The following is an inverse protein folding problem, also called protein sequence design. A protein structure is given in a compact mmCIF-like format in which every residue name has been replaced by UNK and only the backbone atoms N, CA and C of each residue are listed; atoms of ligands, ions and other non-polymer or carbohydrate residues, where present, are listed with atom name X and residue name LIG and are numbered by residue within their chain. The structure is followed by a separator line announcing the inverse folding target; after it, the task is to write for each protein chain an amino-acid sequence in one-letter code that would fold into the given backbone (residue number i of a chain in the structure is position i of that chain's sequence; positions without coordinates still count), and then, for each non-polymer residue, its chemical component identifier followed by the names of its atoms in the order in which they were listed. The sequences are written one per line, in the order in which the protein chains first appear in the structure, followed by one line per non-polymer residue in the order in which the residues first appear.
data_IF_064109247931
#
_entry.id   IF_064109247931
#
_cell.length_a   1.000
_cell.length_b   1.000
_cell.length_c   1.000
_cell.angle_alpha   90.00
_cell.angle_beta   90.00
_cell.angle_gamma   90.00
#
_symmetry.space_group_name_H-M   'P 1'
#
loop_
_entity.id
_entity.type
_entity.pdbx_description
1 polymer ?
#
# COMPACT_ATOMS: atom_id res chain seq x y z
N UNK A 1 23.36 -13.16 0.84
CA UNK A 1 22.57 -13.80 1.78
C UNK A 1 21.20 -13.16 1.74
N UNK A 2 19.93 -14.15 1.83
CA UNK A 2 18.36 -13.50 1.32
C UNK A 2 18.09 -12.36 2.68
N UNK A 3 18.58 -12.20 3.41
CA UNK A 3 18.77 -10.60 4.36
C UNK A 3 19.46 -9.88 3.76
N UNK A 4 20.33 -9.65 2.85
CA UNK A 4 21.20 -8.40 2.14
C UNK A 4 20.41 -8.39 1.07
N UNK A 5 20.23 -9.03 0.69
CA UNK A 5 19.09 -9.10 -0.72
C UNK A 5 17.78 -7.96 -0.24
N UNK A 6 16.93 -8.89 0.50
CA UNK A 6 15.94 -7.85 0.95
C UNK A 6 16.57 -6.23 1.24
N UNK A 7 17.48 -6.63 2.43
CA UNK A 7 18.05 -4.88 2.95
C UNK A 7 18.15 -4.00 1.50
N UNK A 8 18.95 -4.61 0.64
CA UNK A 8 19.58 -4.16 -0.69
C UNK A 8 17.97 -3.74 -1.42
N UNK A 9 16.90 -4.14 -1.72
CA UNK A 9 15.53 -4.31 -1.96
C UNK A 9 14.81 -3.24 -1.25
N UNK A 10 14.96 -2.72 0.02
CA UNK A 10 14.48 -1.24 0.83
C UNK A 10 15.46 -0.24 0.62
N UNK A 11 16.22 -0.34 0.26
CA UNK A 11 17.05 0.84 0.03
C UNK A 11 16.85 1.26 -1.38
N UNK A 12 16.61 0.41 -2.13
CA UNK A 12 16.14 0.62 -3.88
C UNK A 12 14.31 1.24 -3.66
N UNK A 13 14.12 0.68 -3.26
CA UNK A 13 12.47 1.15 -2.47
C UNK A 13 12.61 2.82 -2.78
N UNK A 14 13.59 2.84 -1.19
CA UNK A 14 13.32 4.27 -0.06
C UNK A 14 14.00 5.29 -1.44
N UNK A 15 14.99 5.00 -2.33
CA UNK A 15 15.38 5.62 -3.63
C UNK A 15 14.48 6.02 -4.47
N UNK A 16 13.12 5.08 -5.02
CA UNK A 16 12.27 5.41 -5.90
C UNK A 16 11.16 6.27 -5.50
N UNK A 17 11.09 6.26 -4.15
CA UNK A 17 10.42 7.14 -3.41
C UNK A 17 10.78 8.27 -3.50
N UNK A 18 12.09 8.85 -3.05
CA UNK A 18 12.73 9.66 -3.09
C UNK A 18 12.70 10.66 -4.51
N UNK A 19 12.70 9.90 -5.29
CA UNK A 19 12.98 10.42 -7.17
C UNK A 19 11.41 10.84 -7.28
N UNK A 20 10.55 10.36 -6.83
CA UNK A 20 8.58 10.54 -6.80
C UNK A 20 8.49 11.27 -5.84
N UNK A 21 8.87 11.88 -4.74
CA UNK A 21 8.77 12.82 -4.30
C UNK A 21 9.43 13.92 -4.67
N UNK A 22 10.50 13.98 -5.50
CA UNK A 22 11.29 15.11 -6.04
C UNK A 22 10.60 15.60 -7.73
N UNK A 23 9.98 14.65 -8.33
CA UNK A 23 8.91 15.08 -9.04
C UNK A 23 7.57 15.76 -8.70
N UNK A 24 7.26 15.26 -7.70
CA UNK A 24 5.89 15.83 -6.82
C UNK A 24 6.13 17.30 -6.40
N UNK A 25 7.51 17.35 -5.88
CA UNK A 25 7.57 18.90 -5.88
C UNK A 25 8.11 19.75 -6.90
N UNK A 26 8.44 19.33 -7.54
CA UNK A 26 8.14 20.11 -9.55
C UNK A 26 7.27 20.51 -9.48
N UNK A 27 6.44 19.54 -9.82
CA UNK A 27 4.75 19.30 -10.41
C UNK A 27 3.78 20.85 -8.93
N UNK A 28 4.50 20.69 -7.75
CA UNK A 28 3.51 21.27 -7.03
C UNK A 28 4.15 23.22 -7.22
N UNK A 29 5.20 23.01 -7.55
CA UNK A 29 5.98 24.52 -7.94
C UNK A 29 5.15 24.89 -9.34
N UNK A 30 4.45 24.33 -10.44
CA UNK A 30 3.99 24.47 -11.06
C UNK A 30 5.08 24.66 -12.62
N UNK A 31 5.96 23.64 -12.58
CA UNK A 31 7.57 23.57 -12.90
C UNK A 31 6.60 22.24 -13.35
N UNK A 32 7.44 21.89 -14.73
CA UNK A 32 7.01 20.57 -15.45
C UNK A 32 8.01 19.15 -15.16
N UNK A 33 6.89 18.72 -14.36
CA UNK A 33 7.52 17.12 -13.71
C UNK A 33 7.65 16.01 -15.00
N UNK A 34 8.49 15.44 -14.75
CA UNK A 34 8.79 13.91 -15.57
C UNK A 34 7.77 13.10 -15.04
N UNK A 35 6.81 13.36 -15.87
CA UNK A 35 5.32 11.89 -15.93
C UNK A 35 5.22 10.68 -16.01
N UNK A 36 6.85 10.80 -16.91
CA UNK A 36 7.32 9.47 -17.36
C UNK A 36 7.89 8.54 -16.40
N UNK A 37 8.64 9.17 -15.56
CA UNK A 37 9.35 8.97 -14.40
C UNK A 37 8.17 8.80 -13.17
N UNK A 38 7.37 9.41 -12.74
CA UNK A 38 6.27 9.20 -11.75
C UNK A 38 5.40 7.90 -12.15
N UNK A 39 5.22 7.91 -12.90
CA UNK A 39 4.11 6.68 -13.72
C UNK A 39 5.36 5.41 -14.06
N UNK A 40 6.25 5.60 -14.15
CA UNK A 40 7.51 4.36 -14.51
C UNK A 40 7.22 3.41 -12.59
N UNK A 41 7.68 4.81 -11.85
CA UNK A 41 7.86 4.33 -9.97
C UNK A 41 6.62 4.12 -9.51
N UNK A 42 5.41 4.18 -10.04
CA UNK A 42 4.20 3.90 -9.39
C UNK A 42 4.10 2.66 -10.05
N UNK A 43 4.12 2.23 -11.45
CA UNK A 43 3.77 1.08 -12.07
C UNK A 43 4.54 0.15 -10.92
N UNK A 44 5.92 0.33 -10.88
CA UNK A 44 7.21 -0.97 -9.63
C UNK A 44 6.52 -0.90 -8.37
N UNK A 45 5.19 -0.18 -7.70
CA UNK A 45 4.93 -0.06 -6.99
C UNK A 45 3.46 -0.87 -6.66
N UNK A 46 2.97 -1.23 -7.99
CA UNK A 46 1.98 -1.28 -7.95
C UNK A 46 1.88 -3.50 -8.46
N UNK A 47 3.23 -3.50 -8.49
CA UNK A 47 3.15 -5.29 -8.77
C UNK A 47 4.66 -5.31 -8.05
N UNK A 48 5.75 -4.97 -8.17
CA UNK A 48 6.68 -5.65 -7.20
C UNK A 48 6.81 -5.87 -5.66
N UNK A 49 6.86 -5.26 -4.90
CA UNK A 49 6.39 -5.33 -3.40
C UNK A 49 5.63 -6.55 -3.03
N UNK A 50 4.58 -6.54 -3.84
CA UNK A 50 3.28 -7.38 -3.49
C UNK A 50 3.61 -8.76 -3.85
N UNK A 51 4.36 -8.84 -5.39
CA UNK A 51 4.46 -10.35 -6.05
C UNK A 51 5.89 -10.87 -5.45
N UNK A 52 6.84 -9.99 -5.53
CA UNK A 52 8.25 -10.52 -5.22
C UNK A 52 8.55 -10.21 -3.80
N UNK A 53 8.83 -8.96 -3.04
CA UNK A 53 9.31 -8.74 -2.21
C UNK A 53 8.72 -9.17 -0.99
N UNK A 54 7.66 -9.05 -0.44
CA UNK A 54 6.32 -9.22 0.25
C UNK A 54 6.96 -10.85 1.01
N UNK A 55 6.30 -11.55 -0.29
CA UNK A 55 6.47 -12.99 0.05
C UNK A 55 7.69 -13.57 1.08
N UNK A 56 8.78 -13.66 0.31
CA UNK A 56 10.50 -13.50 0.72
C UNK A 56 10.63 -13.10 1.99
N UNK A 57 9.98 -11.85 2.34
CA UNK A 57 10.27 -11.13 3.94
C UNK A 57 9.37 -12.13 4.87
N UNK A 58 7.90 -12.76 4.42
CA UNK A 58 7.11 -13.26 5.69
C UNK A 58 7.60 -14.43 5.41
N UNK A 59 8.61 -15.30 4.87
CA UNK A 59 9.24 -16.20 4.91
C UNK A 59 10.31 -16.25 5.97
N UNK A 60 11.08 -15.05 5.77
CA UNK A 60 11.75 -14.57 6.88
C UNK A 60 11.36 -14.52 8.19
N UNK A 61 10.37 -13.59 8.61
CA UNK A 61 9.44 -13.01 9.96
C UNK A 61 8.74 -14.82 10.19
N UNK A 62 8.14 -15.41 9.64
CA UNK A 62 7.69 -16.86 9.62
C UNK A 62 8.75 -17.50 10.82
N UNK A 63 10.19 -17.56 9.82
CA UNK A 63 11.02 -18.48 10.56
C UNK A 63 11.57 -17.63 11.98
N UNK A 64 11.69 -16.32 12.25
CA UNK A 64 12.32 -15.34 12.98
C UNK A 64 11.22 -15.42 14.06
N UNK A 65 9.80 -15.88 13.78
CA UNK A 65 8.65 -16.11 14.66
C UNK A 65 8.92 -17.40 15.53
N UNK A 66 8.62 -18.73 15.05
CA UNK A 66 8.91 -20.03 15.37
C UNK A 66 10.65 -20.12 15.77
N UNK A 67 11.82 -19.49 15.75
CA UNK A 67 12.58 -19.26 16.86
C UNK A 67 13.14 -18.43 17.78
N UNK A 68 11.57 -18.29 18.16
CA UNK A 68 11.32 -17.40 19.67
C UNK A 68 10.66 -18.31 20.06
N UNK A 69 10.32 -19.58 19.92
CA UNK A 69 10.13 -20.65 21.23
C UNK A 69 11.16 -21.11 21.37
N UNK A 70 11.72 -20.26 22.30
CA UNK A 70 12.55 -21.15 23.40
C UNK A 70 12.30 -20.52 24.69
N UNK A 71 11.44 -19.86 25.17
CA UNK A 71 10.50 -19.84 26.42
C UNK A 71 9.26 -20.98 26.39
N UNK A 72 9.73 -21.97 27.57
CA UNK A 72 8.71 -23.23 27.79
C UNK A 72 7.84 -22.16 29.06
N UNK A 73 6.58 -21.53 28.35
CA UNK A 73 5.30 -21.47 29.44
C UNK A 73 4.62 -21.01 28.62
N UNK A 74 3.79 -22.76 28.35
CA UNK A 74 2.42 -23.11 28.47
C UNK A 74 0.77 -21.35 27.91
N UNK A 75 0.24 -21.61 26.70
CA UNK A 75 -0.87 -20.60 27.55
C UNK A 75 -1.81 -20.55 26.01
N UNK A 76 -2.78 -21.89 25.58
CA UNK A 76 -3.81 -21.42 24.89
C UNK A 76 -4.12 -20.77 23.80
N UNK A 77 -4.68 -20.93 22.58
CA UNK A 77 -4.67 -20.84 21.56
C UNK A 77 -6.54 -20.88 21.65
N UNK A 78 -6.76 -19.75 21.27
CA UNK A 78 -8.31 -19.20 20.02
C UNK A 78 -8.00 -18.27 19.81
N UNK A 79 -9.30 -17.57 18.64
CA UNK A 79 -9.56 -18.24 17.70
C UNK A 79 -10.18 -17.04 16.31
N UNK A 80 -9.89 -17.77 15.14
CA UNK A 80 -10.53 -16.61 14.23
C UNK A 80 -11.87 -15.93 14.30
N UNK A 81 -11.60 -14.83 13.80
CA UNK A 81 -12.93 -13.76 13.95
C UNK A 81 -12.87 -13.20 12.13
N UNK A 82 -13.82 -13.10 11.64
CA UNK A 82 -14.75 -13.24 10.51
C UNK A 82 -14.75 -11.90 9.99
N UNK A 83 -14.79 -11.13 8.78
CA UNK A 83 -14.76 -9.98 8.63
C UNK A 83 -16.53 -9.49 8.66
N UNK A 84 -16.39 -8.73 9.10
CA UNK A 84 -17.83 -7.80 9.41
C UNK A 84 -18.00 -7.16 8.34
N UNK A 85 -19.23 -7.91 7.62
CA UNK A 85 -19.82 -6.37 6.72
C UNK A 85 -20.10 -5.14 6.68
N UNK A 86 -19.67 -4.40 5.90
CA UNK A 86 -19.74 -2.33 6.22
C UNK A 86 -21.57 -2.13 5.72
N UNK A 87 -21.49 -1.00 5.98
CA UNK A 87 -23.05 -0.73 6.03
C UNK A 87 -23.11 -0.15 4.80
N UNK A 88 -24.48 -0.87 3.96
CA UNK A 88 -25.26 -0.25 2.27
C UNK A 88 -25.15 0.87 2.30
N UNK A 89 -23.96 1.55 1.64
CA UNK A 89 -24.74 3.09 1.06
C UNK A 89 -25.82 3.37 -0.37
N UNK A 90 -26.76 3.91 0.40
CA UNK A 90 -28.30 4.06 -0.57
C UNK A 90 -28.31 5.71 -1.16
N UNK A 91 -27.73 5.92 -2.45
CA UNK A 91 -28.22 7.02 -2.70
C UNK A 91 -29.36 7.48 -2.79
N UNK A 92 -29.67 8.83 -1.90
CA UNK A 92 -30.09 9.89 -1.93
C UNK A 92 -30.77 10.79 -2.97
N UNK A 93 -32.14 10.38 -3.17
CA UNK A 93 -32.79 10.65 -4.54
C UNK A 93 -32.93 12.16 -3.90
N UNK A 94 -32.32 13.09 -5.15
CA UNK A 94 -32.36 14.77 -4.75
C UNK A 94 -34.12 14.95 -5.78
N UNK A 95 -35.36 15.04 -5.50
CA UNK A 95 -36.35 15.43 -6.08
C UNK A 95 -36.04 16.84 -7.24
N UNK A 96 -36.57 16.91 -8.60
CA UNK A 96 -36.39 18.06 -9.18
C UNK A 96 -37.09 18.79 -8.59
N UNK A 97 -37.06 20.32 -8.59
CA UNK A 97 -37.84 21.17 -9.19
C UNK A 97 -37.74 21.77 -10.59
N UNK A 98 -39.41 21.85 -10.76
CA UNK A 98 -39.62 22.38 -12.03
C UNK A 98 -39.24 23.85 -12.17
N UNK A 99 -38.75 24.53 -12.80
CA UNK A 99 -39.17 26.37 -12.54
C UNK A 99 -39.67 26.64 -14.18
N UNK A 100 -40.99 27.17 -13.98
CA UNK A 100 -41.70 27.71 -15.06
C UNK A 100 -41.35 28.90 -15.51
N UNK A 101 -41.90 29.34 -16.89
CA UNK A 101 -42.02 30.24 -17.67
C UNK A 101 -42.34 31.72 -17.40
N UNK A 102 -41.58 32.90 -17.49
CA UNK A 102 -42.00 34.46 -17.80
C UNK A 102 -40.85 35.39 -18.08
N UNK A 103 -40.64 35.79 -19.24
CA UNK A 103 -41.66 37.00 -19.62
C UNK A 103 -40.88 37.10 -21.04
#
# INVERSE_FOLDING_TARGET
MIIERLSKEHLNIEKLLAILERELEVFDRGDRADYEVIHAVISYFEVYPEVYHHPQEDLVFAKLRGTRSGCCCEGRRSSSRTPERGPTFTPRRSGGRQRSRGT
#
